data_IF_583170132295
#
_entry.id   IF_583170132295
#
_cell.length_a   1.000
_cell.length_b   1.000
_cell.length_c   1.000
_cell.angle_alpha   90.00
_cell.angle_beta   90.00
_cell.angle_gamma   90.00
#
_symmetry.space_group_name_H-M   'P 1'
#
loop_
_entity.id
_entity.type
_entity.pdbx_description
1 polymer ?
#
# COMPACT_ATOMS: atom_id res chain seq x y z
N UNK A 1 -15.21 15.73 0.41
CA UNK A 1 -14.91 16.39 -0.56
C UNK A 1 -13.80 15.79 -1.34
N UNK A 2 -13.77 16.34 -2.26
CA UNK A 2 -13.55 16.08 -3.57
C UNK A 2 -11.80 16.68 -3.55
N UNK A 3 -10.93 15.61 -3.28
CA UNK A 3 -9.39 16.77 -3.30
C UNK A 3 -9.29 17.11 -4.51
N UNK A 4 -8.74 18.45 -4.73
CA UNK A 4 -8.55 19.50 -6.04
C UNK A 4 -7.87 18.90 -6.94
N UNK A 5 -8.40 17.66 -7.34
CA UNK A 5 -7.79 17.74 -8.99
C UNK A 5 -6.34 17.19 -9.14
N UNK A 6 -5.93 17.08 -8.33
CA UNK A 6 -4.20 16.90 -8.21
C UNK A 6 -4.14 15.62 -7.83
N UNK A 7 -3.33 14.58 -8.39
CA UNK A 7 -2.88 13.28 -8.23
C UNK A 7 -2.43 13.05 -6.97
N UNK A 8 -1.07 13.93 -6.51
CA UNK A 8 -0.53 13.94 -5.22
C UNK A 8 -1.30 14.16 -4.15
N UNK A 9 -2.16 14.92 -4.09
CA UNK A 9 -3.30 15.09 -2.89
C UNK A 9 -3.60 14.19 -2.57
N UNK A 10 -4.25 13.01 -3.62
CA UNK A 10 -5.43 11.85 -3.82
C UNK A 10 -4.55 10.59 -3.19
N UNK A 11 -3.10 10.53 -3.33
CA UNK A 11 -2.40 9.42 -2.77
C UNK A 11 -1.61 10.04 -1.45
N UNK A 12 -1.26 10.96 -1.39
CA UNK A 12 -0.85 11.31 0.29
C UNK A 12 -2.03 11.43 1.38
N UNK A 13 -3.35 11.79 0.57
CA UNK A 13 -4.40 11.76 1.51
C UNK A 13 -4.32 9.67 1.32
N UNK A 14 -4.69 8.93 0.54
CA UNK A 14 -4.27 7.23 0.81
C UNK A 14 -3.04 7.10 1.43
N UNK A 15 -2.05 7.37 2.08
CA UNK A 15 -1.03 7.09 2.62
C UNK A 15 -1.32 7.47 4.28
N UNK A 16 -1.95 8.59 4.44
CA UNK A 16 -2.32 8.94 5.91
C UNK A 16 -3.46 7.87 6.46
N UNK A 17 -4.11 7.00 5.24
CA UNK A 17 -5.36 6.05 6.06
C UNK A 17 -4.40 4.92 6.05
N UNK A 18 -2.99 4.84 5.25
CA UNK A 18 -2.49 3.36 5.23
C UNK A 18 -1.69 3.56 6.58
N UNK A 19 -1.10 4.42 6.91
CA UNK A 19 -0.28 5.00 7.94
C UNK A 19 -0.97 4.41 8.92
N UNK A 20 -2.16 5.00 9.47
CA UNK A 20 -3.34 4.68 10.54
C UNK A 20 -3.43 3.37 10.64
N UNK A 21 -3.58 2.43 9.40
CA UNK A 21 -3.72 0.96 9.57
C UNK A 21 -2.59 0.49 9.88
N UNK A 22 -1.32 1.16 9.54
CA UNK A 22 -0.07 0.37 9.79
C UNK A 22 -0.03 0.23 11.55
N UNK A 23 -0.35 1.20 12.17
CA UNK A 23 0.01 1.42 13.50
C UNK A 23 -1.04 0.80 14.48
N UNK A 24 -2.31 0.81 13.82
CA UNK A 24 -3.12 -0.53 14.53
C UNK A 24 -2.78 -1.87 14.17
N UNK A 25 -2.03 -2.11 12.89
CA UNK A 25 -1.29 -3.67 12.70
C UNK A 25 -0.35 -3.89 13.72
N UNK A 26 0.65 -3.09 14.05
CA UNK A 26 1.95 -2.98 14.88
C UNK A 26 1.81 -3.30 16.08
N UNK A 27 0.24 -2.87 16.86
CA UNK A 27 -0.11 -2.71 18.26
C UNK A 27 -0.90 -4.19 18.21
N UNK A 28 -2.05 -4.68 17.32
CA UNK A 28 -1.82 -5.88 17.19
C UNK A 28 -1.06 -7.05 17.27
N UNK A 29 -0.01 -7.04 16.30
CA UNK A 29 0.88 -8.12 16.27
C UNK A 29 1.78 -8.38 17.57
N UNK A 30 1.28 -6.93 18.33
CA UNK A 30 2.20 -7.23 19.82
C UNK A 30 1.45 -8.25 20.76
N UNK A 31 0.26 -8.55 20.11
CA UNK A 31 -0.79 -8.84 20.87
C UNK A 31 -1.79 -10.34 20.66
N UNK A 32 -0.76 -11.11 19.99
CA UNK A 32 -0.97 -12.34 18.98
C UNK A 32 -1.32 -13.29 19.99
N UNK A 33 -1.14 -13.33 21.50
CA UNK A 33 -1.21 -14.14 21.97
C UNK A 33 -3.16 -14.00 22.78
N UNK A 34 -3.51 -12.85 22.74
CA UNK A 34 -4.81 -12.71 22.86
C UNK A 34 -5.55 -12.66 21.86
N UNK A 35 -5.70 -13.85 21.17
CA UNK A 35 -5.84 -14.23 20.09
C UNK A 35 -7.73 -13.85 20.10
N UNK A 36 -8.69 -13.90 20.50
CA UNK A 36 -10.13 -14.30 20.72
C UNK A 36 -10.66 -12.66 20.64
N UNK A 37 -9.29 -11.73 21.02
CA UNK A 37 -9.38 -10.21 21.60
C UNK A 37 -9.32 -9.10 20.11
N UNK A 38 -8.41 -9.63 19.64
CA UNK A 38 -7.55 -9.70 18.00
C UNK A 38 -8.49 -9.68 16.99
N UNK A 39 -8.70 -10.56 16.88
CA UNK A 39 -9.25 -11.73 15.49
C UNK A 39 -10.15 -10.54 14.91
N UNK A 40 -11.06 -10.24 15.11
CA UNK A 40 -11.71 -9.83 14.03
C UNK A 40 -11.26 -8.20 13.56
N UNK A 41 -10.42 -7.42 14.29
CA UNK A 41 -9.51 -6.66 13.95
C UNK A 41 -8.71 -6.43 12.62
N UNK A 42 -8.02 -8.17 13.19
CA UNK A 42 -6.70 -8.24 12.91
C UNK A 42 -7.16 -9.17 11.48
N UNK A 43 -8.26 -9.62 11.53
CA UNK A 43 -8.98 -10.20 10.16
C UNK A 43 -9.57 -8.99 9.13
N UNK A 44 -9.84 -7.79 9.40
CA UNK A 44 -10.37 -6.67 8.89
C UNK A 44 -9.20 -6.06 7.83
N UNK A 45 -8.16 -5.65 8.93
CA UNK A 45 -6.51 -5.21 8.61
C UNK A 45 -6.07 -6.57 7.77
N UNK A 46 -6.27 -7.92 7.60
CA UNK A 46 -5.45 -8.56 6.69
C UNK A 46 -6.23 -8.58 5.21
N UNK A 47 -7.46 -8.60 5.36
CA UNK A 47 -8.37 -8.05 4.05
C UNK A 47 -8.03 -6.43 3.50
N UNK A 48 -7.92 -5.58 3.80
CA UNK A 48 -7.14 -4.26 3.43
C UNK A 48 -6.14 -4.19 3.03
N UNK A 49 -5.22 -5.10 3.79
CA UNK A 49 -3.90 -5.71 2.71
C UNK A 49 -3.91 -6.54 2.02
N UNK A 50 -4.75 -7.30 1.23
CA UNK A 50 -5.52 -8.43 0.90
C UNK A 50 -5.90 -7.72 -0.61
N UNK A 51 -6.44 -6.81 -0.61
CA UNK A 51 -7.68 -6.58 -1.07
C UNK A 51 -7.47 -5.06 -1.71
N UNK A 52 -7.48 -4.28 -0.85
CA UNK A 52 -7.68 -2.45 -1.02
C UNK A 52 -6.97 -1.78 -0.93
N UNK A 53 -5.95 -2.04 -0.99
CA UNK A 53 -4.40 -1.42 -0.19
C UNK A 53 -3.94 -1.34 -1.90
N UNK A 54 -3.77 -2.64 -2.80
CA UNK A 54 -3.38 -2.86 -3.76
C UNK A 54 -3.89 -1.55 -5.11
N UNK A 55 -5.08 -1.15 -4.96
CA UNK A 55 -5.74 0.05 -5.90
C UNK A 55 -4.89 0.80 -5.73
N UNK A 56 -3.99 1.04 -4.67
CA UNK A 56 -3.29 2.83 -4.44
C UNK A 56 -2.13 2.53 -5.12
N UNK A 57 -1.13 1.21 -5.08
CA UNK A 57 -0.13 0.82 -6.21
C UNK A 57 -0.84 0.77 -7.47
N UNK A 58 -1.74 0.53 -8.10
CA UNK A 58 -2.67 0.28 -9.20
C UNK A 58 -2.58 1.63 -10.42
N UNK A 59 -3.01 2.75 -8.84
CA UNK A 59 -3.49 4.09 -9.25
C UNK A 59 -1.65 4.61 -9.80
N UNK A 60 -0.26 4.36 -8.71
CA UNK A 60 0.41 4.95 -9.60
C UNK A 60 1.32 4.01 -10.59
N UNK A 61 1.24 2.80 -10.45
CA UNK A 61 1.64 1.64 -12.03
C UNK A 61 1.16 2.18 -13.19
N UNK A 62 -0.27 2.17 -13.11
CA UNK A 62 -0.77 2.80 -14.20
C UNK A 62 -1.20 4.12 -14.81
N UNK A 63 -1.13 5.30 -13.95
CA UNK A 63 -1.04 6.42 -13.99
C UNK A 63 -0.42 7.30 -13.78
N UNK A 64 0.19 7.41 -12.62
CA UNK A 64 1.38 8.76 -12.21
C UNK A 64 2.47 8.33 -12.77
N UNK A 65 2.89 7.06 -12.93
CA UNK A 65 4.31 7.03 -13.03
C UNK A 65 4.96 6.34 -14.47
N UNK A 66 4.27 6.00 -15.34
CA UNK A 66 3.90 6.58 -16.64
C UNK A 66 4.19 7.39 -17.39
N UNK A 67 3.32 8.75 -16.52
CA UNK A 67 3.55 9.89 -17.04
C UNK A 67 4.67 10.69 -16.35
N UNK A 68 5.23 10.43 -15.28
CA UNK A 68 6.56 11.00 -15.08
C UNK A 68 7.85 9.96 -15.84
N UNK A 69 7.09 9.09 -16.09
CA UNK A 69 8.59 8.33 -17.91
C UNK A 69 9.00 9.32 -18.43
N UNK A 70 7.62 10.24 -18.78
CA UNK A 70 8.06 11.36 -19.79
C UNK A 70 8.98 12.40 -18.93
N UNK A 71 9.88 12.37 -17.84
CA UNK A 71 10.71 13.21 -17.30
C UNK A 71 12.03 12.71 -16.81
N UNK A 72 11.32 11.52 -16.34
CA UNK A 72 12.97 10.79 -15.77
C UNK A 72 12.91 9.02 -16.11
N UNK A 73 14.15 9.01 -16.21
CA UNK A 73 14.32 7.26 -16.58
C UNK A 73 13.32 6.23 -15.80
N UNK A 74 12.78 5.36 -16.23
CA UNK A 74 11.82 4.25 -16.10
C UNK A 74 12.60 3.16 -15.53
N UNK A 75 13.58 3.17 -16.09
CA UNK A 75 14.71 1.86 -15.60
C UNK A 75 15.96 1.68 -15.02
N UNK A 76 15.96 3.50 -14.59
CA UNK A 76 17.26 3.69 -13.46
C UNK A 76 16.83 4.57 -12.25
N UNK A 77 16.99 5.14 -11.42
CA UNK A 77 16.86 5.82 -10.21
C UNK A 77 15.37 5.38 -10.17
N UNK A 78 14.67 6.80 -9.44
CA UNK A 78 13.78 6.93 -8.36
C UNK A 78 12.43 6.04 -9.09
N UNK A 79 12.24 5.90 -10.52
CA UNK A 79 11.32 5.20 -11.03
C UNK A 79 11.38 3.55 -10.75
N UNK A 80 12.94 3.63 -11.07
CA UNK A 80 12.83 1.96 -11.25
C UNK A 80 12.82 1.35 -9.89
N UNK A 81 13.47 2.38 -8.50
CA UNK A 81 13.50 2.00 -7.20
C UNK A 81 11.97 1.41 -6.83
N UNK A 82 10.94 2.11 -6.99
CA UNK A 82 9.22 2.41 -6.89
C UNK A 82 8.70 1.24 -6.96
N UNK A 83 8.83 0.68 -8.49
CA UNK A 83 8.57 -0.69 -9.41
C UNK A 83 9.19 -1.51 -8.08
N UNK A 84 10.71 -1.85 -7.66
CA UNK A 84 10.96 -2.45 -7.38
C UNK A 84 10.71 -2.94 -5.81
N UNK A 85 10.79 -1.49 -5.38
CA UNK A 85 9.95 -2.03 -3.68
C UNK A 85 8.28 -1.98 -4.01
N UNK A 86 7.58 -1.52 -4.55
CA UNK A 86 6.05 -2.76 -5.15
C UNK A 86 6.59 -3.82 -5.15
N UNK A 87 6.64 -4.45 -6.19
CA UNK A 87 7.14 -6.28 -6.01
C UNK A 87 7.83 -6.58 -4.57
N UNK A 88 8.42 -6.14 -4.49
CA UNK A 88 9.45 -6.28 -2.62
C UNK A 88 7.71 -6.38 -1.20
N UNK A 89 7.47 -5.52 -2.00
CA UNK A 89 5.53 -5.16 -0.66
C UNK A 89 5.00 -6.71 -1.27
N UNK A 90 4.50 -6.61 -2.41
CA UNK A 90 3.71 -7.81 -2.80
C UNK A 90 3.96 -8.94 -2.23
N UNK A 91 5.51 -9.20 -2.83
CA UNK A 91 5.71 -10.64 -1.96
C UNK A 91 6.11 -11.08 -0.43
N UNK A 92 6.46 -9.46 0.55
CA UNK A 92 6.12 -9.65 1.52
C UNK A 92 4.90 -9.95 2.59
N UNK A 93 3.79 -9.41 1.43
CA UNK A 93 2.59 -9.03 2.16
C UNK A 93 2.02 -10.74 2.11
N UNK A 94 2.26 -11.54 1.10
CA UNK A 94 1.91 -12.40 0.35
C UNK A 94 2.51 -13.74 1.87
N UNK A 95 3.51 -13.74 2.55
CA UNK A 95 4.23 -14.20 3.16
C UNK A 95 3.36 -14.46 5.01
N UNK A 96 3.41 -12.98 4.81
CA UNK A 96 2.67 -12.30 6.11
C UNK A 96 0.86 -12.61 6.01
N UNK A 97 0.11 -12.77 4.73
CA UNK A 97 -0.97 -13.56 4.41
C UNK A 97 -1.81 -14.99 4.96
N UNK A 98 -0.20 -15.86 4.45
CA UNK A 98 0.15 -16.71 4.30
C UNK A 98 -0.16 -17.21 5.78
N UNK A 99 1.06 -16.63 6.78
CA UNK A 99 0.68 -17.00 7.82
C UNK A 99 -0.18 -16.68 8.83
N UNK A 100 -0.82 -15.62 8.57
CA UNK A 100 -2.26 -14.90 9.06
C UNK A 100 -3.31 -16.36 8.74
N UNK A 101 -3.47 -16.68 7.72
CA UNK A 101 -4.40 -17.78 7.41
C UNK A 101 -4.07 -18.74 8.17
N UNK A 102 -2.83 -19.26 8.29
CA UNK A 102 -2.50 -20.37 9.70
C UNK A 102 -2.85 -20.12 10.95
N UNK A 103 -2.75 -19.00 11.06
CA UNK A 103 -3.24 -18.63 12.92
C UNK A 103 -4.92 -18.55 13.09
N UNK A 104 -5.66 -18.00 11.73
CA UNK A 104 -6.56 -18.23 11.45
C UNK A 104 -7.40 -19.32 11.51
N UNK A 105 -6.87 -20.31 11.10
CA UNK A 105 -7.04 -21.94 11.02
C UNK A 105 -7.07 -22.81 12.17
N UNK A 106 -7.07 -22.01 13.55
CA UNK A 106 -6.60 -22.93 14.56
C UNK A 106 -5.04 -23.61 15.05
N UNK A 107 -4.75 -23.26 13.91
CA UNK A 107 -2.91 -23.67 13.53
C UNK A 107 -2.30 -23.13 14.34
N UNK A 108 -2.55 -22.29 15.74
CA UNK A 108 -2.14 -21.34 16.76
C UNK A 108 -1.40 -21.53 17.69
N UNK A 109 0.51 -21.64 16.48
CA UNK A 109 1.57 -22.21 17.79
C UNK A 109 2.40 -21.02 17.75
N UNK A 110 3.03 -21.03 18.55
CA UNK A 110 4.49 -20.14 19.17
C UNK A 110 5.15 -19.76 17.82
N UNK A 111 5.87 -20.57 17.08
CA UNK A 111 6.18 -20.38 15.43
C UNK A 111 5.62 -19.55 14.76
N UNK A 112 3.96 -19.93 14.31
CA UNK A 112 2.95 -19.25 13.89
C UNK A 112 3.05 -17.73 14.09
N UNK A 113 2.57 -17.31 15.37
CA UNK A 113 3.01 -16.30 15.93
C UNK A 113 4.11 -15.46 15.51
N UNK A 114 5.15 -15.73 15.84
CA UNK A 114 6.59 -15.63 15.51
C UNK A 114 6.95 -14.87 14.11
N UNK A 115 6.22 -15.95 13.18
CA UNK A 115 6.48 -15.76 11.80
C UNK A 115 5.63 -14.88 11.54
N UNK A 116 4.54 -14.80 11.38
CA UNK A 116 2.93 -13.36 11.48
C UNK A 116 3.91 -12.20 12.27
N UNK A 117 4.59 -12.11 13.49
CA UNK A 117 5.47 -10.48 14.01
C UNK A 117 6.66 -10.49 13.02
N UNK A 118 7.16 -11.56 12.91
CA UNK A 118 8.57 -10.95 11.74
C UNK A 118 7.92 -10.70 10.17
N UNK A 119 7.15 -11.14 9.68
CA UNK A 119 6.41 -10.92 7.93
C UNK A 119 6.27 -9.37 8.28
N UNK A 120 4.86 -9.63 8.92
CA UNK A 120 4.35 -8.48 9.45
C UNK A 120 5.09 -6.98 10.03
N UNK A 121 5.76 -7.07 10.66
CA UNK A 121 6.87 -6.20 11.29
C UNK A 121 7.66 -5.26 9.92
N UNK A 122 8.21 -6.77 9.20
CA UNK A 122 8.69 -6.23 7.99
C UNK A 122 7.99 -5.66 7.36
N UNK A 123 7.14 -6.11 7.00
CA UNK A 123 6.07 -5.35 5.99
C UNK A 123 5.93 -3.78 6.44
N UNK A 124 5.27 -3.70 7.73
CA UNK A 124 5.24 -2.33 8.08
C UNK A 124 6.11 -1.65 7.77
N UNK A 125 7.63 -2.32 8.27
CA UNK A 125 8.96 -1.06 7.87
C UNK A 125 9.04 -0.60 6.75
N UNK A 126 8.85 -1.99 5.52
CA UNK A 126 8.98 -1.35 4.36
C UNK A 126 8.42 -0.71 3.42
N UNK A 127 7.34 -0.73 4.43
CA UNK A 127 6.11 0.46 3.48
C UNK A 127 5.75 1.92 4.07
N UNK A 128 6.40 1.52 5.58
CA UNK A 128 6.56 3.28 6.01
C UNK A 128 7.53 3.90 5.27
N UNK A 129 8.94 3.33 4.99
CA UNK A 129 9.87 3.66 3.90
C UNK A 129 9.75 4.22 2.79
N UNK A 130 8.56 3.14 2.31
CA UNK A 130 8.51 3.55 0.69
C UNK A 130 7.36 4.34 0.72
N UNK A 131 6.57 5.02 1.94
CA UNK A 131 5.37 5.76 1.98
C UNK A 131 6.10 6.98 1.70
N UNK A 132 7.36 7.29 2.90
CA UNK A 132 8.49 8.08 2.76
C UNK A 132 9.18 8.87 1.61
N UNK A 133 9.71 8.19 1.50
CA UNK A 133 10.33 8.01 -0.04
C UNK A 133 9.64 8.73 -1.17
N UNK A 134 8.59 8.34 -1.18
CA UNK A 134 7.71 8.75 -2.61
C UNK A 134 7.26 9.76 -2.70
N UNK A 135 6.24 10.19 -1.00
CA UNK A 135 5.76 11.66 -0.34
C UNK A 135 7.02 12.43 -0.70
N UNK A 136 8.31 12.02 0.25
CA UNK A 136 9.26 12.99 -0.19
C UNK A 136 10.03 13.74 -1.59
N UNK A 137 10.18 12.76 -2.60
CA UNK A 137 10.97 12.44 -3.48
C UNK A 137 9.55 12.23 -5.13
N UNK A 138 8.96 11.67 -5.23
CA UNK A 138 8.02 11.01 -6.15
C UNK A 138 6.83 11.91 -6.57
N UNK A 139 6.13 13.02 -5.77
CA UNK A 139 5.28 13.42 -5.23
C UNK A 139 5.60 14.87 -5.54
N UNK A 140 7.22 15.58 -5.33
CA UNK A 140 8.02 16.46 -5.52
C UNK A 140 8.32 16.76 -6.77
N UNK A 141 8.51 15.71 -7.38
CA UNK A 141 8.73 15.50 -9.17
C UNK A 141 7.72 15.66 -9.99
N UNK A 142 6.86 15.06 -9.40
CA UNK A 142 5.34 15.04 -10.05
C UNK A 142 4.50 16.77 -10.01
N UNK A 143 4.59 16.85 -8.67
CA UNK A 143 4.51 18.47 -8.81
C UNK A 143 5.39 19.20 -9.60
N UNK A 144 6.46 19.63 -10.10
CA UNK A 144 7.09 20.09 -10.86
C UNK A 144 6.76 20.13 -12.26
N UNK A 145 7.23 18.62 -12.81
CA UNK A 145 6.70 18.63 -13.70
C UNK A 145 5.71 18.19 -14.62
N UNK A 146 4.32 17.80 -13.77
CA UNK A 146 2.98 17.47 -14.71
C UNK A 146 2.53 18.45 -14.76
N UNK A 147 1.64 18.93 -16.25
CA UNK A 147 0.68 19.73 -16.72
C UNK A 147 0.00 19.67 -16.04
N UNK A 148 -1.10 20.25 -16.20
CA UNK A 148 -3.14 20.21 -16.01
C UNK A 148 -3.17 19.44 -16.72
N UNK A 149 -2.86 18.92 -17.85
CA UNK A 149 -3.60 18.20 -18.83
C UNK A 149 -3.51 16.80 -18.47
N UNK A 150 -1.75 16.91 -18.21
CA UNK A 150 -1.49 15.52 -17.93
C UNK A 150 -2.29 14.84 -16.32
N UNK A 151 -2.41 15.78 -15.41
CA UNK A 151 -3.30 15.41 -14.06
C UNK A 151 -4.70 15.54 -14.22
N UNK A 152 -5.27 16.28 -14.74
CA UNK A 152 -6.48 15.62 -15.55
C UNK A 152 -6.70 14.13 -15.90
N UNK A 153 -5.80 13.99 -16.66
CA UNK A 153 -5.89 12.36 -17.25
C UNK A 153 -5.19 11.53 -16.37
N UNK A 154 -4.07 11.82 -15.55
CA UNK A 154 -4.19 10.81 -14.10
C UNK A 154 -5.52 10.53 -13.38
N UNK A 155 -5.97 11.82 -13.01
CA UNK A 155 -7.14 11.40 -12.30
C UNK A 155 -8.48 10.60 -13.27
N UNK A 156 -8.85 11.04 -14.21
CA UNK A 156 -9.65 9.78 -15.04
C UNK A 156 -9.49 8.29 -14.82
N UNK A 157 -8.18 8.02 -14.92
CA UNK A 157 -7.34 7.21 -14.83
C UNK A 157 -7.96 6.62 -13.23
N UNK A 158 -7.69 7.03 -12.18
CA UNK A 158 -8.13 6.61 -10.94
C UNK A 158 -9.20 7.15 -10.51
N UNK A 159 -10.19 7.50 -11.15
CA UNK A 159 -11.41 7.25 -11.08
C UNK A 159 -12.40 5.81 -12.01
N UNK A 160 -11.47 5.38 -12.84
CA UNK A 160 -11.95 4.11 -13.80
C UNK A 160 -11.36 3.00 -12.68
N UNK A 161 -10.13 2.94 -12.43
CA UNK A 161 -9.74 2.15 -11.18
C UNK A 161 -10.82 2.08 -10.07
N UNK A 162 -11.02 2.84 -9.07
CA UNK A 162 -11.59 2.86 -8.15
C UNK A 162 -13.48 2.24 -8.70
N UNK A 163 -13.90 2.65 -9.69
CA UNK A 163 -15.14 2.31 -9.93
C UNK A 163 -14.60 0.83 -10.85
N UNK A 164 -13.93 0.20 -11.19
CA UNK A 164 -13.69 -1.28 -11.27
C UNK A 164 -13.85 -1.74 -10.30
N UNK A 165 -12.97 -1.64 -8.92
CA UNK A 165 -13.13 -2.10 -7.32
C UNK A 165 -14.39 -2.06 -6.65
N UNK A 166 -15.31 -1.01 -6.99
CA UNK A 166 -16.49 -1.13 -6.41
C UNK A 166 -17.41 -2.08 -6.93
N UNK A 167 -17.56 -2.46 -8.07
CA UNK A 167 -18.12 -4.20 -8.84
C UNK A 167 -18.14 -5.10 -8.29
N UNK A 168 -19.32 -5.81 -6.99
CA UNK A 168 -19.05 -6.79 -6.98
C UNK A 168 -18.86 -7.92 -8.15
N UNK A 169 -18.22 -9.21 -7.42
CA UNK A 169 -18.02 -9.87 -8.28
C UNK A 169 -19.24 -10.94 -8.59
#
# INVERSE_FOLDING_TARGET
MTADGIPTKVLMEEHQHVLKKLSVMEGLLGNLEQKDEISTELKGLAYFFKKEFWLHFDKEDSALFPELGNYIPRNAGPLQMMFIEHEDLRNTNEVFQHALADYSEDKDMSITRETIRKAGMGFIRSLRSHIDKESGMMFTLANAHLTKEQEDDIMRVFAQIDASAAKPD
#
